data_IF_830477558948
#
_entry.id   IF_830477558948
#
_cell.length_a   1.000
_cell.length_b   1.000
_cell.length_c   1.000
_cell.angle_alpha   90.00
_cell.angle_beta   90.00
_cell.angle_gamma   90.00
#
_symmetry.space_group_name_H-M   'P 1'
#
loop_
_entity.id
_entity.type
_entity.pdbx_description
1 polymer ?
#
# COMPACT_ATOMS: atom_id res chain seq x y z
N UNK A 1 1.99 -7.16 29.89
CA UNK A 1 2.10 -5.65 29.04
C UNK A 1 2.00 -6.79 27.75
N UNK A 2 1.14 -6.53 27.01
CA UNK A 2 1.15 -7.69 25.95
C UNK A 2 2.39 -7.05 24.90
N UNK A 3 3.16 -7.61 24.04
CA UNK A 3 4.60 -7.03 23.23
C UNK A 3 3.52 -6.94 22.01
N UNK A 4 3.75 -5.40 21.72
CA UNK A 4 3.25 -4.83 20.66
C UNK A 4 3.68 -5.41 19.34
N UNK A 5 2.91 -6.26 18.78
CA UNK A 5 3.09 -7.01 16.98
C UNK A 5 4.22 -6.62 16.55
N UNK A 6 5.19 -7.30 16.41
CA UNK A 6 6.45 -6.58 15.95
C UNK A 6 5.78 -6.76 13.84
N UNK A 7 6.01 -5.95 13.35
CA UNK A 7 5.55 -5.20 12.11
C UNK A 7 6.82 -5.38 11.03
N UNK A 8 6.84 -5.91 9.84
CA UNK A 8 7.92 -5.14 8.88
C UNK A 8 6.99 -4.78 7.22
N UNK A 9 7.54 -3.71 7.19
CA UNK A 9 7.24 -3.58 6.28
C UNK A 9 7.94 -3.86 4.43
N UNK A 10 6.73 -4.33 3.88
CA UNK A 10 7.81 -5.11 2.70
C UNK A 10 7.14 -4.39 0.86
N UNK A 11 7.65 -4.05 0.49
CA UNK A 11 8.07 -3.21 -0.81
C UNK A 11 8.07 -4.01 -2.41
N UNK A 12 6.83 -4.63 -2.48
CA UNK A 12 6.43 -5.36 -4.04
C UNK A 12 7.40 -4.37 -5.03
N UNK A 13 8.06 -4.83 -5.85
CA UNK A 13 8.75 -3.97 -7.21
C UNK A 13 9.17 -5.13 -8.37
N UNK A 14 8.79 -4.51 -9.49
CA UNK A 14 8.87 -5.51 -10.81
C UNK A 14 9.19 -4.64 -11.83
N UNK A 15 9.72 -4.95 -13.13
CA UNK A 15 10.31 -3.71 -14.05
C UNK A 15 8.88 -3.57 -15.29
N UNK A 16 8.11 -4.72 -15.34
CA UNK A 16 7.21 -4.42 -16.33
C UNK A 16 5.82 -3.96 -15.74
N UNK A 17 5.95 -2.56 -16.39
CA UNK A 17 5.00 -1.64 -16.54
C UNK A 17 4.46 -0.95 -17.97
N UNK A 18 3.88 -0.99 -18.51
CA UNK A 18 3.18 -0.96 -19.90
C UNK A 18 3.23 0.33 -19.70
N UNK A 19 2.48 1.42 -18.93
CA UNK A 19 2.58 2.62 -19.03
C UNK A 19 3.35 3.21 -18.77
N UNK A 20 4.97 2.96 -18.16
CA UNK A 20 5.98 3.63 -17.22
C UNK A 20 7.19 2.72 -17.52
N UNK A 21 7.42 1.93 -18.76
CA UNK A 21 8.58 0.86 -18.74
C UNK A 21 9.50 1.50 -17.71
N UNK A 22 9.87 0.46 -17.10
CA UNK A 22 10.89 0.66 -16.29
C UNK A 22 11.06 1.51 -14.79
N UNK A 23 9.63 1.59 -14.51
CA UNK A 23 8.70 2.67 -13.47
C UNK A 23 10.03 2.47 -11.95
N UNK A 24 10.28 1.52 -11.14
CA UNK A 24 10.88 1.15 -10.01
C UNK A 24 12.36 1.96 -10.72
N UNK A 25 12.87 2.06 -11.73
CA UNK A 25 14.29 3.03 -11.33
C UNK A 25 14.11 4.01 -12.28
N UNK A 26 12.83 4.52 -12.63
CA UNK A 26 12.70 5.79 -12.94
C UNK A 26 13.08 6.86 -11.94
N UNK A 27 14.06 8.17 -13.19
CA UNK A 27 15.19 8.92 -11.98
C UNK A 27 13.85 9.81 -11.27
N UNK A 28 14.45 9.88 -9.70
CA UNK A 28 13.47 11.33 -9.39
C UNK A 28 14.46 11.77 -8.68
N UNK A 29 14.90 12.97 -9.02
CA UNK A 29 16.26 14.03 -8.26
C UNK A 29 17.60 13.24 -7.98
N UNK A 30 18.13 12.50 -8.89
CA UNK A 30 19.03 11.98 -9.48
C UNK A 30 19.17 10.96 -8.49
N UNK A 31 17.71 10.10 -7.58
CA UNK A 31 17.82 8.68 -7.23
C UNK A 31 16.85 8.05 -7.71
N UNK A 32 16.61 7.07 -8.10
CA UNK A 32 15.70 5.70 -8.23
C UNK A 32 14.29 6.19 -7.88
N UNK A 33 13.25 6.03 -8.12
CA UNK A 33 11.79 6.01 -7.39
C UNK A 33 11.65 4.67 -6.42
N UNK A 34 11.76 3.50 -6.48
CA UNK A 34 11.86 2.86 -5.75
C UNK A 34 12.82 3.53 -4.34
N UNK A 35 14.00 4.10 -4.40
CA UNK A 35 15.06 4.26 -3.41
C UNK A 35 13.87 4.87 -2.34
N UNK A 36 13.12 6.41 -3.41
CA UNK A 36 12.42 6.98 -2.51
C UNK A 36 11.53 6.66 -1.63
N UNK A 37 10.83 5.52 -2.46
CA UNK A 37 9.32 4.78 -1.62
C UNK A 37 10.29 4.12 -0.32
N UNK A 38 11.28 3.44 -0.64
CA UNK A 38 12.19 2.89 0.20
C UNK A 38 12.27 3.77 1.54
N UNK A 39 13.05 4.46 1.22
CA UNK A 39 12.98 5.97 2.19
C UNK A 39 12.11 6.50 3.21
N UNK A 40 10.99 7.04 2.18
CA UNK A 40 9.73 7.37 2.85
C UNK A 40 9.15 6.17 4.08
N UNK A 41 9.51 4.87 3.71
CA UNK A 41 9.18 3.34 4.38
C UNK A 41 9.64 3.36 5.74
N UNK A 42 11.11 4.29 5.49
CA UNK A 42 12.02 4.21 6.86
C UNK A 42 12.13 5.12 7.58
N UNK A 43 10.98 5.89 6.73
CA UNK A 43 10.99 7.20 7.98
C UNK A 43 9.87 6.69 8.71
N UNK A 44 8.92 6.41 8.55
CA UNK A 44 7.76 5.61 9.41
C UNK A 44 8.03 5.02 10.62
N UNK A 45 9.06 4.11 10.82
CA UNK A 45 10.07 3.93 11.59
C UNK A 45 8.89 2.52 12.57
N UNK A 46 7.85 2.07 11.61
CA UNK A 46 7.03 0.99 12.39
C UNK A 46 7.87 -0.80 11.93
N UNK A 47 8.68 -0.70 11.29
CA UNK A 47 9.76 -1.61 11.64
C UNK A 47 10.73 -1.83 10.23
N UNK A 48 11.48 -3.05 9.84
CA UNK A 48 12.71 -2.99 9.09
C UNK A 48 11.59 -3.10 7.92
N UNK A 49 12.22 -2.50 6.84
CA UNK A 49 11.72 -2.34 5.57
C UNK A 49 12.81 -3.07 4.79
N UNK A 50 11.63 -3.81 3.98
CA UNK A 50 12.54 -4.30 3.04
C UNK A 50 12.04 -4.42 1.27
N UNK A 51 12.48 -4.34 0.20
CA UNK A 51 11.91 -4.62 -1.03
C UNK A 51 12.19 -5.89 -1.97
N UNK A 52 10.70 -6.41 -1.96
CA UNK A 52 10.49 -7.29 -2.71
C UNK A 52 10.83 -7.57 -4.33
N UNK A 53 11.54 -7.79 -5.11
CA UNK A 53 11.66 -7.30 -6.48
C UNK A 53 12.70 -8.48 -7.51
N UNK A 54 11.79 -8.22 -8.67
CA UNK A 54 11.88 -9.41 -10.03
C UNK A 54 13.10 -9.19 -10.39
N UNK A 55 14.03 -8.03 -10.39
CA UNK A 55 15.02 -8.08 -11.07
C UNK A 55 16.23 -7.65 -10.73
N UNK A 56 17.29 -8.09 -10.62
CA UNK A 56 18.94 -7.62 -9.94
C UNK A 56 19.17 -5.93 -9.93
N UNK A 57 18.41 -5.37 -11.10
CA UNK A 57 18.93 -4.08 -11.27
C UNK A 57 18.39 -2.99 -10.37
N UNK A 58 16.75 -3.30 -9.73
CA UNK A 58 16.04 -3.31 -8.53
C UNK A 58 16.84 -3.40 -7.42
N UNK A 59 17.02 -4.81 -7.58
CA UNK A 59 18.10 -5.07 -5.90
C UNK A 59 19.26 -4.20 -5.80
N UNK A 60 20.15 -4.05 -6.45
CA UNK A 60 21.21 -3.33 -6.73
C UNK A 60 20.96 -1.73 -6.47
N UNK A 61 20.06 -1.49 -6.82
CA UNK A 61 19.83 0.33 -6.66
C UNK A 61 19.06 0.67 -5.20
N UNK A 62 18.30 -0.25 -4.77
CA UNK A 62 18.19 -0.16 -3.17
C UNK A 62 19.62 -1.08 -2.27
N UNK A 63 20.15 -1.49 -2.29
CA UNK A 63 21.40 -1.89 -1.97
C UNK A 63 22.34 -0.84 -1.73
N UNK A 64 22.88 -0.17 -3.02
CA UNK A 64 23.31 0.87 -3.01
C UNK A 64 22.93 2.36 -2.63
N UNK A 65 21.85 2.42 -1.65
CA UNK A 65 21.31 3.28 -1.30
C UNK A 65 21.17 2.48 0.05
N UNK A 66 21.71 1.39 0.41
CA UNK A 66 21.63 1.34 2.04
C UNK A 66 20.58 0.29 2.67
N UNK A 67 19.73 -0.04 1.62
CA UNK A 67 18.13 -0.80 1.98
C UNK A 67 18.69 -2.21 1.71
N UNK A 68 17.75 -3.07 2.18
CA UNK A 68 17.35 -4.00 1.97
C UNK A 68 16.60 -4.85 0.55
N UNK A 69 16.98 -5.82 0.03
CA UNK A 69 15.96 -6.21 -1.14
C UNK A 69 16.25 -7.74 -1.03
N UNK A 70 15.61 -8.10 -1.83
CA UNK A 70 15.22 -9.71 -2.06
C UNK A 70 14.65 -10.05 -3.30
N UNK A 71 15.28 -10.81 -4.25
CA UNK A 71 15.04 -11.11 -5.73
C UNK A 71 13.98 -12.39 -4.83
N UNK A 72 13.09 -12.30 -6.00
CA UNK A 72 11.73 -12.99 -6.08
C UNK A 72 11.83 -13.80 -7.44
N UNK A 73 10.76 -14.46 -7.44
CA UNK A 73 10.45 -15.70 -9.05
C UNK A 73 9.88 -14.34 -10.00
N UNK A 74 10.43 -13.90 -10.88
CA UNK A 74 8.99 -12.95 -11.91
C UNK A 74 7.84 -13.44 -12.39
N UNK A 75 7.62 -14.85 -11.93
CA UNK A 75 6.52 -15.14 -12.77
C UNK A 75 5.38 -15.07 -11.82
N UNK A 76 5.70 -14.36 -11.03
CA UNK A 76 4.59 -14.40 -9.48
C UNK A 76 3.35 -13.56 -9.63
N UNK A 77 2.35 -14.00 -9.87
CA UNK A 77 1.41 -13.59 -10.15
C UNK A 77 0.69 -12.22 -9.43
N UNK A 78 1.25 -11.68 -8.37
CA UNK A 78 1.13 -10.58 -7.97
C UNK A 78 1.86 -9.87 -6.92
N UNK A 79 1.48 -8.82 -6.70
CA UNK A 79 2.67 -7.94 -5.47
C UNK A 79 2.53 -8.74 -4.04
N UNK A 80 1.32 -9.16 -3.80
CA UNK A 80 0.95 -10.02 -2.33
C UNK A 80 1.50 -11.04 -2.26
N UNK A 81 1.51 -12.05 -3.69
CA UNK A 81 2.75 -13.20 -3.59
C UNK A 81 3.94 -12.80 -3.54
N UNK A 82 4.72 -11.72 -4.12
CA UNK A 82 6.03 -10.96 -3.82
C UNK A 82 6.28 -10.95 -2.98
N UNK A 83 5.37 -10.17 -2.10
CA UNK A 83 6.00 -10.12 -0.61
C UNK A 83 5.96 -11.15 -0.01
N UNK A 84 5.12 -12.71 0.42
CA UNK A 84 4.47 -13.44 0.96
C UNK A 84 6.02 -13.95 0.21
N UNK A 85 6.69 -14.28 -0.87
CA UNK A 85 7.77 -15.20 -1.07
C UNK A 85 9.31 -14.62 -0.09
N UNK A 86 9.10 -13.22 -0.75
CA UNK A 86 10.28 -12.54 -0.21
C UNK A 86 10.14 -12.50 1.52
N UNK A 87 9.22 -12.81 2.32
CA UNK A 87 8.44 -12.97 3.86
C UNK A 87 9.19 -13.94 4.47
N UNK A 88 9.04 -14.96 3.75
CA UNK A 88 9.22 -16.57 4.19
C UNK A 88 10.56 -16.51 3.90
N UNK A 89 11.32 -15.94 3.08
CA UNK A 89 13.06 -15.92 2.91
C UNK A 89 13.69 -15.04 4.14
N UNK A 90 13.17 -14.04 4.46
CA UNK A 90 13.67 -13.22 5.48
C UNK A 90 13.34 -13.03 6.74
N UNK A 91 12.69 -13.94 6.78
CA UNK A 91 12.24 -13.91 8.70
C UNK A 91 11.61 -15.72 8.98
N UNK A 92 12.48 -16.35 8.37
CA UNK A 92 12.26 -18.25 8.14
C UNK A 92 11.91 -18.18 9.89
N UNK A 93 12.19 -17.67 10.86
CA UNK A 93 11.98 -17.56 12.52
C UNK A 93 10.29 -16.90 13.04
N UNK A 94 9.54 -16.54 11.65
CA UNK A 94 8.35 -15.80 11.90
C UNK A 94 7.99 -14.61 12.88
N UNK A 95 9.43 -14.01 13.35
CA UNK A 95 9.34 -12.94 14.39
C UNK A 95 8.35 -11.59 13.89
N UNK A 96 7.95 -11.75 12.76
CA UNK A 96 7.25 -10.25 12.56
C UNK A 96 5.50 -11.02 12.55
N UNK A 97 4.54 -10.81 13.01
CA UNK A 97 3.55 -11.34 13.09
C UNK A 97 2.65 -10.20 12.54
N UNK A 98 3.11 -9.27 11.66
CA UNK A 98 2.13 -8.02 10.89
C UNK A 98 3.00 -7.69 9.80
N UNK A 99 2.65 -7.78 8.36
CA UNK A 99 3.64 -7.29 7.26
C UNK A 99 2.20 -6.37 6.81
N UNK A 100 3.16 -5.47 6.41
CA UNK A 100 2.74 -3.84 5.82
C UNK A 100 2.80 -4.29 4.11
N UNK A 101 1.85 -4.04 2.92
CA UNK A 101 2.31 -3.79 1.91
C UNK A 101 2.53 -2.95 1.40
N UNK A 102 3.28 -1.90 0.89
CA UNK A 102 3.80 -0.85 1.04
C UNK A 102 4.04 -0.96 -0.63
N UNK A 103 3.03 -0.23 -1.51
CA UNK A 103 3.28 -0.54 -2.98
C UNK A 103 4.28 0.99 -4.04
N UNK A 104 5.28 0.20 -4.40
CA UNK A 104 6.46 0.80 -5.38
C UNK A 104 6.42 1.79 -5.82
N UNK A 105 5.44 2.12 -6.10
CA UNK A 105 4.84 4.00 -7.01
C UNK A 105 4.34 4.94 -6.06
N UNK A 106 4.89 4.95 -4.66
CA UNK A 106 4.18 5.70 -3.74
C UNK A 106 5.65 6.63 -3.16
N UNK A 107 6.03 7.42 -4.09
CA UNK A 107 7.63 7.98 -3.73
C UNK A 107 7.10 9.07 -2.89
N UNK A 108 6.15 9.96 -2.78
CA UNK A 108 5.43 11.05 -1.97
C UNK A 108 5.02 10.59 -0.61
N UNK A 109 5.04 9.57 -0.61
CA UNK A 109 3.90 8.71 0.95
C UNK A 109 4.42 9.59 2.00
N UNK A 110 3.42 9.66 2.77
CA UNK A 110 3.13 10.29 4.01
C UNK A 110 3.61 8.94 5.57
N UNK A 111 4.80 9.21 5.60
CA UNK A 111 4.95 8.05 6.32
C UNK A 111 3.69 7.96 7.74
N UNK A 112 3.10 8.64 7.65
CA UNK A 112 1.81 8.75 8.77
C UNK A 112 0.82 7.76 8.13
N UNK A 113 0.82 7.60 6.97
CA UNK A 113 -0.22 6.83 5.97
C UNK A 113 0.21 5.22 6.52
N UNK A 114 1.23 5.04 6.69
CA UNK A 114 2.06 3.16 7.11
C UNK A 114 1.44 3.55 8.78
N UNK A 115 1.39 4.18 9.51
CA UNK A 115 1.04 4.17 11.03
C UNK A 115 -0.62 3.98 10.99
N UNK A 116 -1.36 4.78 10.02
CA UNK A 116 -2.51 4.71 9.89
C UNK A 116 -3.44 3.18 9.46
N UNK A 117 -2.31 2.41 8.52
CA UNK A 117 -2.46 1.29 8.13
C UNK A 117 -3.13 0.09 8.93
N UNK A 118 -1.69 0.11 9.72
CA UNK A 118 -1.52 -0.55 11.19
C UNK A 118 -2.86 -0.93 11.79
N UNK A 119 -3.58 0.50 12.31
CA UNK A 119 -4.45 0.58 13.30
C UNK A 119 -5.45 -0.35 13.75
N UNK A 120 -6.34 -0.60 12.24
CA UNK A 120 -7.47 -1.53 12.32
C UNK A 120 -6.62 -3.06 12.90
N UNK A 121 -5.67 -3.46 13.02
CA UNK A 121 -4.73 -4.64 13.33
C UNK A 121 -5.06 -4.54 14.79
N UNK A 122 -5.46 -3.45 15.53
CA UNK A 122 -5.79 -3.74 17.04
C UNK A 122 -6.78 -4.64 17.25
N UNK A 123 -7.93 -4.48 16.32
CA UNK A 123 -8.63 -5.67 16.99
C UNK A 123 -8.43 -6.75 16.07
N UNK A 124 -8.45 -8.22 17.31
CA UNK A 124 -8.07 -9.12 17.16
C UNK A 124 -8.69 -9.93 15.82
N UNK A 125 -10.03 -9.97 15.57
CA UNK A 125 -10.92 -10.67 14.56
C UNK A 125 -10.47 -9.98 13.47
N UNK A 126 -9.54 -8.64 13.14
CA UNK A 126 -9.44 -8.32 11.36
C UNK A 126 -8.23 -9.15 11.10
N UNK A 127 -8.21 -9.54 9.74
CA UNK A 127 -7.35 -9.78 9.17
C UNK A 127 -6.63 -8.96 8.62
N UNK A 128 -7.23 -8.25 7.55
CA UNK A 128 -6.50 -7.27 6.96
C UNK A 128 -6.63 -6.04 7.31
N UNK A 129 -5.73 -4.82 7.18
CA UNK A 129 -6.18 -3.51 7.32
C UNK A 129 -6.11 -3.09 5.72
N UNK A 130 -6.45 -1.61 5.20
CA UNK A 130 -6.00 -0.93 4.23
C UNK A 130 -6.30 0.40 4.72
N UNK A 131 -6.17 1.29 3.92
CA UNK A 131 -6.89 2.99 3.79
C UNK A 131 -7.60 3.21 3.19
N UNK A 132 -8.56 4.39 2.95
CA UNK A 132 -9.67 5.29 2.93
C UNK A 132 -9.90 6.89 2.65
N UNK A 133 -9.76 7.58 2.05
CA UNK A 133 -10.29 8.97 1.88
C UNK A 133 -11.37 9.28 2.03
N UNK A 134 -11.87 10.20 2.11
CA UNK A 134 -13.28 11.04 1.89
C UNK A 134 -13.02 11.56 0.31
N UNK A 135 -13.74 11.00 -0.47
CA UNK A 135 -14.08 11.55 -1.93
C UNK A 135 -14.51 12.99 -1.45
N UNK A 136 -14.47 14.10 -1.96
CA UNK A 136 -14.69 15.43 -2.03
C UNK A 136 -15.39 16.03 -3.22
N UNK A 137 -15.18 15.52 -4.35
CA UNK A 137 -15.95 15.84 -5.52
C UNK A 137 -16.59 14.99 -6.71
N UNK A 138 -17.27 15.27 -7.27
CA UNK A 138 -18.34 14.08 -8.10
C UNK A 138 -16.93 13.38 -9.51
N UNK A 139 -16.49 13.88 -9.63
CA UNK A 139 -15.27 13.76 -11.03
C UNK A 139 -14.68 12.22 -10.55
N UNK A 140 -14.00 12.63 -9.16
CA UNK A 140 -13.36 11.62 -8.32
C UNK A 140 -14.27 10.20 -8.08
N UNK A 141 -15.39 10.57 -7.84
CA UNK A 141 -16.67 9.39 -7.34
C UNK A 141 -17.09 8.95 -8.76
N UNK A 142 -17.04 9.16 -9.61
CA UNK A 142 -17.24 8.76 -10.80
C UNK A 142 -16.70 7.85 -11.80
N UNK A 143 -15.18 8.47 -11.99
CA UNK A 143 -13.65 8.03 -12.28
C UNK A 143 -13.67 6.56 -12.15
N UNK A 144 -13.67 5.09 -13.25
CA UNK A 144 -13.59 4.20 -12.65
C UNK A 144 -12.32 3.72 -12.41
N UNK A 145 -11.07 4.77 -12.21
CA UNK A 145 -9.91 4.24 -11.95
C UNK A 145 -9.67 4.46 -10.51
N UNK A 146 -10.62 5.43 -9.90
CA UNK A 146 -10.57 5.52 -8.28
C UNK A 146 -11.77 4.44 -7.91
N UNK A 147 -11.11 3.43 -7.16
CA UNK A 147 -11.75 2.59 -6.28
C UNK A 147 -12.60 3.07 -5.31
N UNK A 148 -13.92 2.50 -5.54
CA UNK A 148 -15.20 2.83 -4.17
C UNK A 148 -14.81 1.77 -2.85
N UNK A 149 -14.30 1.99 -2.22
CA UNK A 149 -14.90 1.29 -1.14
C UNK A 149 -15.92 1.51 -0.07
N UNK A 150 -17.02 0.14 0.44
CA UNK A 150 -18.29 0.27 0.86
C UNK A 150 -17.47 0.22 2.64
N UNK A 151 -17.34 1.23 3.59
CA UNK A 151 -17.32 1.00 4.68
C UNK A 151 -18.29 1.11 5.60
N UNK A 152 -18.56 0.50 6.91
CA UNK A 152 -19.21 0.78 7.77
C UNK A 152 -18.36 1.63 8.91
N UNK A 153 -18.62 3.01 8.84
CA UNK A 153 -17.92 3.99 9.61
C UNK A 153 -18.62 4.27 10.50
N UNK A 154 -18.57 4.19 11.52
CA UNK A 154 -19.59 4.53 12.69
C UNK A 154 -19.32 6.71 12.79
N UNK A 155 -19.99 6.68 13.38
CA UNK A 155 -20.23 8.80 13.59
C UNK A 155 -18.62 9.05 14.37
N UNK A 156 -17.77 9.69 13.81
CA UNK A 156 -16.32 9.93 14.47
C UNK A 156 -15.48 9.06 14.83
N UNK A 157 -15.57 7.82 14.33
CA UNK A 157 -14.69 6.74 14.42
C UNK A 157 -13.86 6.45 13.02
N UNK A 158 -12.52 6.52 13.21
CA UNK A 158 -11.26 6.49 12.06
C UNK A 158 -11.15 5.07 11.79
N UNK A 159 -11.91 4.25 12.36
CA UNK A 159 -11.80 2.93 11.58
C UNK A 159 -13.14 1.96 11.52
N UNK A 160 -13.31 1.33 10.29
CA UNK A 160 -14.17 0.64 9.87
C UNK A 160 -14.59 -0.26 9.02
N UNK A 161 -15.05 -1.16 9.34
CA UNK A 161 -15.29 -2.57 8.26
C UNK A 161 -15.74 -2.41 7.10
N UNK A 162 -15.00 -2.69 6.02
CA UNK A 162 -15.05 -2.72 4.63
C UNK A 162 -15.55 -4.07 4.23
N UNK A 163 -17.00 -3.51 3.63
CA UNK A 163 -17.55 -4.61 3.23
C UNK A 163 -17.67 -4.94 1.42
N UNK A 164 -17.42 -3.94 0.66
CA UNK A 164 -17.11 -4.65 -1.23
C UNK A 164 -16.41 -2.97 -1.50
N UNK A 165 -15.26 -3.29 -2.39
CA UNK A 165 -14.60 -2.37 -3.26
C UNK A 165 -15.41 -2.46 -4.59
N UNK A 166 -15.35 -1.34 -5.35
CA UNK A 166 -15.84 -1.41 -6.35
C UNK A 166 -15.53 0.02 -7.09
N UNK A 167 -15.25 -0.01 -8.78
CA UNK A 167 -15.03 0.63 -9.63
C UNK A 167 -16.50 1.14 -10.09
N UNK A 168 -16.91 1.18 -10.08
CA UNK A 168 -18.62 2.06 -9.96
C UNK A 168 -19.00 2.70 -8.34
N UNK A 169 -19.51 4.06 -8.39
CA UNK A 169 -19.95 4.85 -7.69
C UNK A 169 -20.44 3.71 -6.68
N UNK A 170 -20.73 3.26 -5.06
CA UNK A 170 -20.96 2.53 -4.53
C UNK A 170 -20.47 3.51 -2.77
N UNK A 171 -21.59 3.11 -1.90
CA UNK A 171 -23.10 2.67 -1.96
C UNK A 171 -23.50 3.75 -2.59
N UNK A 172 -25.18 3.46 -2.95
CA UNK A 172 -25.92 4.11 -3.49
C UNK A 172 -26.98 5.02 -2.49
N UNK A 173 -27.03 6.23 -2.98
CA UNK A 173 -28.21 7.25 -2.34
C UNK A 173 -27.03 8.25 -1.44
N UNK A 174 -27.65 9.02 -0.88
CA UNK A 174 -26.65 10.25 -0.32
C UNK A 174 -25.81 9.64 0.74
N UNK A 175 -24.56 10.20 0.77
CA UNK A 175 -23.30 10.24 2.25
C UNK A 175 -22.29 10.09 1.52
N UNK A 176 -21.41 9.93 2.69
CA UNK A 176 -19.95 10.01 2.04
C UNK A 176 -19.60 8.43 1.37
N UNK A 177 -18.50 8.73 -0.27
CA UNK A 177 -18.06 7.94 -0.53
C UNK A 177 -16.88 8.03 -0.03
N UNK A 178 -16.03 6.64 -0.43
CA UNK A 178 -14.58 6.53 0.12
C UNK A 178 -13.73 5.95 -0.86
N UNK A 179 -12.61 6.44 -1.00
CA UNK A 179 -11.65 6.35 -2.14
C UNK A 179 -10.68 5.09 -1.90
N UNK A 180 -10.48 4.28 -1.67
CA UNK A 180 -9.77 3.16 -1.52
C UNK A 180 -8.11 3.38 -1.96
N UNK A 181 -7.39 2.83 -1.05
CA UNK A 181 -6.19 3.68 -0.65
C UNK A 181 -5.35 2.20 -0.73
N UNK A 182 -4.60 1.76 -1.76
CA UNK A 182 -4.31 0.04 -2.27
C UNK A 182 -2.90 0.05 -0.98
N UNK A 183 -2.49 0.49 -0.35
CA UNK A 183 -1.95 0.13 1.36
C UNK A 183 -2.52 -0.83 1.88
N UNK A 184 -1.87 -2.12 2.39
CA UNK A 184 -2.29 -3.19 2.96
C UNK A 184 -1.55 -3.34 4.18
N UNK A 185 -1.88 -3.83 5.56
CA UNK A 185 -1.30 -4.36 6.67
C UNK A 185 -2.28 -5.48 6.98
N UNK A 186 -1.51 -6.65 6.57
CA UNK A 186 -1.87 -7.91 6.89
C UNK A 186 -1.47 -8.72 8.33
N UNK A 187 -2.06 -9.71 9.33
CA UNK A 187 -1.86 -10.23 10.14
C UNK A 187 -0.71 -11.54 9.08
N UNK A 188 0.44 -11.89 9.61
CA UNK A 188 1.19 -12.84 8.94
C UNK A 188 0.16 -14.21 8.18
N UNK A 189 -0.44 -14.61 9.58
CA UNK A 189 -1.94 -15.74 9.12
C UNK A 189 -2.44 -15.31 7.88
N UNK A 190 -2.91 -14.53 7.64
CA UNK A 190 -3.61 -13.86 6.83
C UNK A 190 -3.22 -13.77 5.35
N UNK A 191 -2.30 -13.35 5.76
CA UNK A 191 -1.30 -13.15 4.33
C UNK A 191 -1.04 -14.62 3.95
N UNK A 192 -0.51 -15.41 4.97
CA UNK A 192 -0.30 -16.77 4.42
C UNK A 192 -1.63 -17.58 3.82
N UNK A 193 -2.52 -17.45 3.90
CA UNK A 193 -4.02 -17.39 3.53
C UNK A 193 -4.69 -16.98 2.59
N UNK A 194 -4.09 -15.65 2.24
CA UNK A 194 -4.82 -14.75 1.16
C UNK A 194 -3.71 -15.53 -0.24
N UNK A 195 -2.31 -15.38 0.01
CA UNK A 195 -1.56 -15.84 -1.15
C UNK A 195 -2.38 -16.99 -1.87
N UNK A 196 -2.66 -18.01 -1.21
CA UNK A 196 -3.02 -19.69 -1.41
C UNK A 196 -4.72 -19.48 -2.18
N UNK A 197 -5.40 -18.50 -1.83
CA UNK A 197 -6.96 -18.59 -2.43
C UNK A 197 -6.44 -18.51 -3.66
N UNK A 198 -7.52 -18.93 -4.60
CA UNK A 198 -7.05 -19.11 -5.59
C UNK A 198 -8.48 -17.61 -6.28
N UNK A 199 -8.09 -17.08 -7.47
CA UNK A 199 -8.88 -15.85 -7.95
C UNK A 199 -9.95 -15.60 -8.27
N UNK A 200 -11.03 -14.95 -7.40
CA UNK A 200 -12.37 -14.86 -6.95
C UNK A 200 -12.91 -15.09 -8.16
N UNK A 201 -14.48 -14.67 -7.92
CA UNK A 201 -15.36 -14.34 -9.21
C UNK A 201 -15.38 -12.77 -8.81
N UNK A 202 -15.68 -12.22 -8.05
CA UNK A 202 -15.56 -10.65 -7.86
C UNK A 202 -14.27 -9.97 -8.18
N UNK A 203 -13.53 -10.62 -7.62
CA UNK A 203 -12.19 -10.46 -7.83
C UNK A 203 -11.46 -9.89 -9.79
N UNK A 204 -12.02 -10.54 -10.28
CA UNK A 204 -12.17 -10.92 -11.66
C UNK A 204 -13.33 -10.20 -12.30
N UNK A 205 -14.19 -9.59 -11.77
CA UNK A 205 -14.94 -8.99 -12.53
C UNK A 205 -14.54 -7.34 -11.94
N UNK A 206 -14.20 -7.06 -10.90
CA UNK A 206 -13.79 -5.54 -10.72
C UNK A 206 -12.35 -5.35 -11.05
N UNK A 207 -11.54 -6.68 -11.27
CA UNK A 207 -10.16 -6.59 -11.16
C UNK A 207 -9.44 -6.12 -9.69
N UNK A 208 -10.05 -6.38 -9.24
CA UNK A 208 -9.59 -5.74 -7.74
C UNK A 208 -9.08 -7.10 -6.69
N UNK A 209 -7.71 -6.76 -6.34
CA UNK A 209 -7.77 -8.28 -5.89
C UNK A 209 -7.78 -8.76 -4.13
N UNK A 210 -8.14 -7.44 -3.29
CA UNK A 210 -8.58 -7.62 -2.32
C UNK A 210 -10.24 -8.19 -2.11
N UNK A 211 -10.47 -8.14 -3.10
CA UNK A 211 -11.94 -8.92 -3.23
C UNK A 211 -11.98 -10.49 -2.99
N UNK A 212 -11.06 -11.02 -3.44
CA UNK A 212 -10.54 -12.56 -3.11
C UNK A 212 -10.69 -12.59 -1.62
N UNK A 213 -10.13 -11.74 -0.96
CA UNK A 213 -10.19 -11.78 0.61
C UNK A 213 -11.92 -11.74 1.15
N UNK A 214 -12.65 -10.61 0.82
CA UNK A 214 -14.27 -10.82 1.22
C UNK A 214 -15.09 -12.17 0.39
N UNK A 215 -14.41 -12.62 -0.50
CA UNK A 215 -15.05 -13.50 -0.97
C UNK A 215 -14.90 -15.00 -0.34
N UNK A 216 -13.65 -15.09 0.58
CA UNK A 216 -13.44 -16.02 1.53
C UNK A 216 -13.38 -15.96 3.03
N UNK A 217 -14.54 -14.90 3.25
CA UNK A 217 -14.69 -14.64 4.57
C UNK A 217 -13.62 -13.91 5.25
N UNK A 218 -13.22 -13.47 4.79
CA UNK A 218 -11.54 -12.53 5.54
C UNK A 218 -12.03 -11.89 5.70
N UNK A 219 -12.03 -10.91 7.03
CA UNK A 219 -12.18 -9.52 7.65
C UNK A 219 -11.49 -8.47 7.12
N UNK A 220 -11.88 -7.12 6.52
CA UNK A 220 -11.02 -6.32 5.94
C UNK A 220 -11.39 -4.89 6.87
N UNK A 221 -10.63 -4.26 7.33
CA UNK A 221 -11.01 -3.05 8.10
C UNK A 221 -10.33 -2.18 7.37
N UNK A 222 -10.53 -0.65 7.26
CA UNK A 222 -10.22 0.43 7.01
C UNK A 222 -9.68 1.51 7.33
N UNK A 223 -8.93 2.25 7.87
CA UNK A 223 -8.72 3.50 8.54
C UNK A 223 -8.64 4.39 7.66
N UNK A 224 -9.63 5.87 8.06
CA UNK A 224 -9.50 6.87 7.11
C UNK A 224 -8.39 7.72 7.53
N UNK A 225 -8.07 8.55 6.24
CA UNK A 225 -7.43 9.48 5.98
C UNK A 225 -7.22 10.40 5.36
N UNK A 226 -6.42 11.64 5.79
CA UNK A 226 -7.34 12.57 4.85
C UNK A 226 -6.90 13.07 3.78
N UNK A 227 -5.75 12.39 3.09
CA UNK A 227 -5.06 12.14 2.24
C UNK A 227 -4.89 11.21 1.00
N UNK A 228 -5.09 11.05 -0.32
CA UNK A 228 -5.21 9.76 -0.84
C UNK A 228 -3.53 10.53 -1.33
N UNK A 229 -2.29 9.15 -0.96
CA UNK A 229 -1.27 9.33 -1.13
C UNK A 229 -1.47 8.76 -3.00
N UNK A 230 -0.56 9.77 -3.75
CA UNK A 230 -0.39 10.02 -4.89
C UNK A 230 0.35 9.01 -6.00
N UNK A 231 -0.14 7.95 -6.66
CA UNK A 231 0.49 6.96 -7.14
C UNK A 231 1.25 7.57 -8.42
N UNK A 232 2.46 7.08 -8.48
CA UNK A 232 3.30 7.38 -9.94
C UNK A 232 2.97 5.98 -11.02
N UNK A 233 1.90 6.40 -11.71
CA UNK A 233 1.66 5.44 -13.11
C UNK A 233 2.11 6.12 -14.73
N UNK A 234 2.38 6.94 -14.81
CA UNK A 234 2.73 8.24 -16.18
C UNK A 234 3.60 8.50 -15.92
N UNK A 235 4.11 9.49 -17.16
CA UNK A 235 5.02 9.92 -17.06
C UNK A 235 4.41 11.29 -16.36
N UNK A 236 3.51 12.00 -16.72
CA UNK A 236 2.93 13.24 -16.11
C UNK A 236 2.95 12.87 -14.36
N UNK A 237 2.88 12.13 -14.18
CA UNK A 237 2.37 11.55 -12.39
C UNK A 237 4.09 11.34 -12.04
N UNK A 238 5.07 11.17 -12.84
CA UNK A 238 6.40 11.44 -12.54
C UNK A 238 7.32 12.75 -12.10
N UNK A 239 6.55 13.42 -13.30
CA UNK A 239 6.99 15.21 -13.14
C UNK A 239 6.54 15.64 -11.80
N UNK A 240 4.88 15.75 -11.64
CA UNK A 240 4.43 15.81 -10.61
C UNK A 240 5.28 15.43 -9.56
N UNK A 241 5.77 13.81 -9.25
CA UNK A 241 6.60 13.58 -8.07
C UNK A 241 7.89 14.30 -7.88
N UNK A 242 8.42 14.60 -8.96
CA UNK A 242 9.77 15.44 -9.18
C UNK A 242 9.32 16.90 -8.58
N UNK A 243 8.52 17.15 -8.40
CA UNK A 243 7.93 18.80 -8.11
C UNK A 243 7.64 18.39 -7.07
N UNK A 244 6.61 17.49 -6.39
CA UNK A 244 6.86 17.81 -5.40
C UNK A 244 8.09 17.11 -4.24
N UNK A 245 8.84 16.33 -4.60
CA UNK A 245 9.79 16.10 -3.64
C UNK A 245 10.68 17.37 -3.94
N UNK A 246 11.46 17.65 -5.19
CA UNK A 246 12.05 18.92 -4.97
C UNK A 246 11.31 20.29 -3.92
N UNK A 247 10.23 20.44 -4.06
CA UNK A 247 9.44 21.01 -3.27
C UNK A 247 9.58 21.16 -2.03
N UNK A 248 9.64 19.86 -0.93
CA UNK A 248 10.43 19.41 0.35
C UNK A 248 11.44 19.70 0.75
N UNK A 249 12.24 19.50 -0.68
CA UNK A 249 13.83 19.43 -0.43
C UNK A 249 14.11 21.09 0.01
N UNK A 250 13.50 22.14 -0.55
CA UNK A 250 14.02 23.39 -0.39
C UNK A 250 13.07 23.97 0.47
N UNK A 251 12.46 23.15 1.19
CA UNK A 251 11.14 24.14 1.98
C UNK A 251 11.93 23.65 3.77
N UNK A 252 12.70 22.29 4.09
CA UNK A 252 13.18 22.22 5.10
C UNK A 252 12.10 20.97 5.59
N UNK A 253 12.69 20.79 6.96
CA UNK A 253 11.48 19.92 7.38
C UNK A 253 10.22 20.49 7.83
N UNK A 254 8.66 19.76 7.51
CA UNK A 254 7.36 20.93 7.25
C UNK A 254 7.16 20.95 9.24
N UNK A 255 7.82 22.25 9.79
CA UNK A 255 6.61 22.37 10.89
C UNK A 255 5.37 22.52 11.26
N UNK A 256 4.85 20.77 11.50
CA UNK A 256 3.53 20.94 11.55
C UNK A 256 2.97 22.10 12.43
N UNK A 257 1.99 23.07 11.46
CA UNK A 257 1.13 24.13 11.63
C UNK A 257 0.38 23.67 12.94
N UNK A 258 0.78 23.72 14.29
CA UNK A 258 -0.52 23.92 15.26
C UNK A 258 -0.97 25.32 15.19
N UNK A 259 -2.25 24.83 14.57
CA UNK A 259 -3.48 26.11 15.07
C UNK A 259 -4.74 24.86 15.45
#
# INVERSE_FOLDING_TARGET
>A
MSKKPASIIMIPARMASTRLPGKPLADILGAPMIVHVWRRACEADAGPVVVACAEPEIADAVTAAGGRAVLTSPDLPSGSDRIFAALETVDPDRRFDTVVNLQGDLPTIDPVAIHAALKPLADPEVDIATLVALIADAEERDDPNVVKAVVALAPAADTGRALYFSRCPVPWGEGAHYHHIGIYAYRRAALARFVKLPPGILEKRERLEQLRALENGMRIDAALVETVPFGVDTQSDLERARMVLAARRAGGPSQGTRT
#
